data_IF_576145774400
#
_entry.id   IF_576145774400
#
_cell.length_a   1.000
_cell.length_b   1.000
_cell.length_c   1.000
_cell.angle_alpha   90.00
_cell.angle_beta   90.00
_cell.angle_gamma   90.00
#
_symmetry.space_group_name_H-M   'P 1'
#
loop_
_entity.id
_entity.type
_entity.pdbx_description
1 polymer ?
#
# COMPACT_ATOMS: atom_id res chain seq x y z
N UNK A 1 6.89 12.38 1.28
CA UNK A 1 6.90 12.13 2.63
C UNK A 1 5.62 10.96 2.91
N UNK A 2 6.50 10.00 3.53
CA UNK A 2 5.11 9.16 3.83
C UNK A 2 5.30 9.14 5.68
N UNK A 3 4.03 8.56 6.18
CA UNK A 3 4.07 7.98 7.38
C UNK A 3 3.18 6.84 7.38
N UNK A 4 4.10 6.17 8.89
CA UNK A 4 2.97 4.72 8.78
C UNK A 4 2.87 4.64 10.55
N UNK A 5 1.67 4.24 10.50
CA UNK A 5 1.76 4.30 11.68
C UNK A 5 0.63 2.45 12.08
N UNK A 6 1.17 1.87 12.99
CA UNK A 6 1.36 0.24 12.93
C UNK A 6 0.84 0.31 14.46
N UNK A 7 -0.15 -1.06 15.28
CA UNK A 7 0.02 -0.76 16.60
C UNK A 7 -1.39 -2.23 17.00
N UNK A 8 -1.11 -3.01 17.77
CA UNK A 8 -1.90 -4.15 18.35
C UNK A 8 -2.36 -4.12 19.33
N UNK A 9 -2.61 -2.50 19.59
CA UNK A 9 -3.38 -2.14 21.04
C UNK A 9 -4.21 -1.60 20.76
N UNK A 10 -4.49 -0.84 19.73
CA UNK A 10 -5.75 0.18 19.50
C UNK A 10 -6.95 -1.01 18.55
N UNK A 11 -8.12 -0.27 18.24
CA UNK A 11 -9.29 -0.61 17.93
C UNK A 11 -8.73 -0.67 16.21
N UNK A 12 -8.83 -1.93 15.67
CA UNK A 12 -8.57 -2.20 14.43
C UNK A 12 -9.08 -0.83 13.31
N UNK A 13 -8.32 -0.22 12.61
CA UNK A 13 -8.06 0.56 11.64
C UNK A 13 -7.39 0.73 10.77
N UNK A 14 -7.94 0.21 9.83
CA UNK A 14 -6.73 0.14 8.33
C UNK A 14 -7.19 1.04 7.08
N UNK A 15 -6.29 2.00 7.00
CA UNK A 15 -6.64 3.08 5.91
C UNK A 15 -5.27 3.85 4.83
N UNK A 16 -5.68 3.96 3.95
CA UNK A 16 -4.20 4.79 3.38
C UNK A 16 -4.67 5.82 2.95
N UNK A 17 -4.07 7.02 3.09
CA UNK A 17 -4.57 8.34 2.41
C UNK A 17 -3.59 8.72 1.92
N UNK A 18 -3.62 9.13 0.67
CA UNK A 18 -2.25 10.00 -1.12
C UNK A 18 -3.03 11.26 -0.62
N UNK A 19 -2.36 12.31 -0.42
CA UNK A 19 -2.27 13.89 -0.33
C UNK A 19 -1.25 14.08 -1.66
N UNK A 20 -2.20 14.66 -2.68
CA UNK A 20 -2.02 15.55 -3.86
C UNK A 20 -2.51 16.71 -3.64
N UNK A 21 -1.69 17.24 -5.28
CA UNK A 21 -2.24 19.20 -5.36
C UNK A 21 -3.35 19.09 -5.37
N UNK A 22 -4.15 18.26 -6.15
CA UNK A 22 -5.74 18.19 -6.72
C UNK A 22 -6.65 17.85 -5.81
N UNK A 23 -6.02 17.40 -4.73
CA UNK A 23 -6.86 16.68 -3.39
C UNK A 23 -6.30 15.88 -2.65
N UNK A 24 -7.07 14.41 -2.19
CA UNK A 24 -6.82 13.43 -1.25
C UNK A 24 -7.29 12.62 -1.92
N UNK A 25 -6.81 10.82 -1.36
CA UNK A 25 -7.37 9.52 -2.47
C UNK A 25 -7.37 9.06 -0.84
N UNK A 26 -8.71 8.14 -0.38
CA UNK A 26 -8.83 7.75 0.88
C UNK A 26 -8.95 6.10 0.53
N UNK A 27 -8.51 5.56 0.71
CA UNK A 27 -8.42 3.94 0.65
C UNK A 27 -8.84 3.60 2.43
N UNK A 28 -10.04 2.91 2.08
CA UNK A 28 -10.63 2.50 3.84
C UNK A 28 -10.60 0.62 3.20
N UNK A 29 -9.64 0.30 4.81
CA UNK A 29 -9.49 -1.35 4.62
C UNK A 29 -8.34 -1.90 3.41
N UNK A 30 -7.40 -1.13 3.03
CA UNK A 30 -6.77 -1.86 1.99
C UNK A 30 -6.22 -2.74 2.20
N UNK A 31 -6.19 -4.04 3.08
CA UNK A 31 -5.33 -4.79 3.28
C UNK A 31 -6.33 -6.16 3.66
N UNK A 32 -6.47 -7.47 3.88
CA UNK A 32 -7.63 -8.57 4.25
C UNK A 32 -8.10 -8.34 5.13
N UNK A 33 -9.04 -7.70 5.44
CA UNK A 33 -10.15 -8.36 6.44
C UNK A 33 -11.84 -8.71 5.95
N UNK A 34 -12.12 -9.56 6.55
CA UNK A 34 -13.69 -10.07 6.20
C UNK A 34 -14.26 -9.62 6.10
N UNK A 35 -14.39 -8.27 5.63
CA UNK A 35 -16.01 -7.50 5.76
C UNK A 35 -15.71 -6.71 4.21
N UNK A 36 -15.90 -7.46 3.35
CA UNK A 36 -16.34 -6.55 1.81
C UNK A 36 -17.30 -5.11 1.56
N UNK A 37 -18.04 -4.96 2.53
CA UNK A 37 -19.05 -3.75 2.42
C UNK A 37 -18.20 -2.48 2.50
N UNK A 38 -17.07 -2.89 3.81
CA UNK A 38 -16.98 -1.18 3.77
C UNK A 38 -14.90 -1.26 3.05
N UNK A 39 -14.64 -1.87 2.33
CA UNK A 39 -13.67 -1.31 1.34
C UNK A 39 -14.20 -0.56 -0.26
N UNK A 40 -14.05 0.60 0.14
CA UNK A 40 -13.68 2.60 -0.22
C UNK A 40 -12.51 3.10 -0.73
N UNK A 41 -12.61 3.34 -2.13
CA UNK A 41 -11.47 4.68 -2.76
C UNK A 41 -12.44 5.82 -2.63
N UNK A 42 -12.22 6.71 -2.13
CA UNK A 42 -12.77 7.74 -2.44
C UNK A 42 -11.76 8.99 -2.42
N UNK A 43 -12.22 9.97 -3.60
CA UNK A 43 -11.03 10.82 -3.85
C UNK A 43 -12.17 11.78 -3.47
N UNK A 44 -11.49 12.89 -2.67
CA UNK A 44 -12.12 14.18 -1.71
C UNK A 44 -10.57 15.03 -3.01
N UNK A 45 -11.88 16.03 -3.55
CA UNK A 45 -10.85 16.86 -4.48
C UNK A 45 -10.86 18.14 -3.70
N UNK A 46 -10.05 19.01 -3.92
CA UNK A 46 -9.45 20.37 -3.12
C UNK A 46 -10.39 21.46 -2.97
N UNK A 47 -11.71 21.22 -3.85
CA UNK A 47 -12.61 22.04 -4.12
C UNK A 47 -13.66 20.99 -4.29
N UNK A 48 -14.72 20.88 -3.92
CA UNK A 48 -16.14 20.18 -4.18
C UNK A 48 -16.69 18.70 -3.94
N UNK A 49 -17.49 18.11 -3.61
CA UNK A 49 -18.06 16.66 -3.20
C UNK A 49 -17.02 15.65 -3.03
N UNK A 50 -17.00 14.90 -2.32
CA UNK A 50 -15.59 13.69 -2.31
C UNK A 50 -17.12 12.65 -3.05
N UNK A 51 -16.05 11.91 -4.22
CA UNK A 51 -16.49 11.30 -5.02
C UNK A 51 -15.59 9.86 -5.00
N UNK A 52 -16.91 8.99 -5.20
CA UNK A 52 -16.16 7.56 -4.84
C UNK A 52 -15.75 6.47 -6.01
N UNK A 53 -14.56 6.38 -5.94
CA UNK A 53 -14.29 5.61 -7.31
C UNK A 53 -14.17 3.85 -7.29
N UNK A 54 -15.35 3.50 -8.08
CA UNK A 54 -15.76 2.12 -8.31
C UNK A 54 -14.13 0.85 -8.47
N UNK A 55 -14.28 0.43 -7.30
CA UNK A 55 -12.93 -0.95 -7.43
C UNK A 55 -13.62 -2.23 -8.33
N UNK A 56 -12.89 -2.61 -8.72
CA UNK A 56 -13.78 -3.89 -9.70
C UNK A 56 -13.67 -4.80 -8.37
N UNK A 57 -14.69 -6.15 -8.49
CA UNK A 57 -14.25 -7.27 -7.27
C UNK A 57 -13.21 -8.44 -7.85
N UNK A 58 -12.62 -8.62 -7.11
CA UNK A 58 -11.38 -9.61 -7.34
C UNK A 58 -10.96 -10.21 -6.58
N UNK A 59 -11.15 -11.75 -6.71
CA UNK A 59 -10.30 -12.48 -5.99
C UNK A 59 -8.89 -11.92 -5.17
N UNK A 60 -8.83 -12.38 -3.83
CA UNK A 60 -7.90 -11.90 -3.41
C UNK A 60 -6.30 -12.54 -4.05
N UNK A 61 -5.53 -11.93 -3.72
CA UNK A 61 -3.86 -12.82 -4.38
C UNK A 61 -4.15 -13.31 -5.80
N UNK A 62 -5.54 -12.76 -6.54
CA UNK A 62 -5.31 -13.47 -8.24
C UNK A 62 -4.58 -12.27 -8.62
N UNK A 63 -4.25 -11.42 -8.37
CA UNK A 63 -3.23 -10.56 -9.18
C UNK A 63 -1.78 -10.98 -8.72
N UNK A 64 -1.46 -11.73 -7.62
CA UNK A 64 -0.29 -12.11 -7.44
C UNK A 64 0.25 -13.02 -8.42
N UNK A 65 -1.11 -14.17 -8.39
CA UNK A 65 -0.79 -15.34 -9.21
C UNK A 65 -1.07 -15.10 -10.75
N UNK A 66 -1.79 -14.14 -11.11
CA UNK A 66 -1.77 -14.21 -12.55
C UNK A 66 0.02 -13.37 -13.27
N UNK A 67 -0.08 -12.18 -12.34
CA UNK A 67 1.34 -11.55 -12.57
C UNK A 67 2.53 -12.91 -12.51
N UNK A 68 2.78 -13.94 -11.90
CA UNK A 68 3.86 -14.48 -11.79
C UNK A 68 3.28 -16.06 -12.89
N UNK A 69 1.94 -16.29 -13.30
CA UNK A 69 1.74 -16.72 -14.51
C UNK A 69 1.88 -16.32 -15.96
N UNK A 70 2.14 -14.56 -15.44
CA UNK A 70 2.63 -13.75 -17.08
C UNK A 70 3.60 -14.03 -17.39
N UNK A 71 4.69 -14.08 -16.00
CA UNK A 71 6.32 -13.69 -15.94
C UNK A 71 6.61 -15.36 -15.86
N UNK A 72 6.34 -16.51 -15.35
CA UNK A 72 7.11 -17.94 -16.21
C UNK A 72 6.72 -18.66 -17.07
N UNK A 73 4.95 -18.15 -17.76
CA UNK A 73 4.85 -18.92 -19.31
C UNK A 73 4.90 -17.85 -20.58
N UNK A 74 4.85 -16.57 -20.07
CA UNK A 74 4.66 -15.57 -21.54
C UNK A 74 6.37 -14.95 -21.43
N UNK A 75 7.18 -15.01 -20.06
CA UNK A 75 8.45 -14.63 -20.17
C UNK A 75 7.88 -12.71 -19.92
N UNK A 76 6.96 -12.36 -19.32
CA UNK A 76 6.33 -11.08 -18.94
C UNK A 76 7.34 -10.44 -17.70
N UNK A 77 7.45 -9.19 -17.81
CA UNK A 77 8.40 -8.48 -16.38
C UNK A 77 6.93 -8.82 -15.40
N UNK A 78 7.80 -8.91 -14.50
CA UNK A 78 7.06 -9.42 -13.00
C UNK A 78 6.73 -7.69 -12.30
N UNK A 79 5.97 -7.67 -12.46
CA UNK A 79 4.80 -6.40 -11.86
C UNK A 79 5.81 -5.64 -10.52
N UNK A 80 6.60 -6.61 -10.04
CA UNK A 80 7.35 -6.25 -8.73
C UNK A 80 8.61 -6.94 -9.26
N UNK A 81 9.98 -5.98 -9.40
CA UNK A 81 11.00 -6.72 -9.84
C UNK A 81 12.03 -7.15 -8.35
N UNK A 82 12.38 -8.18 -8.35
CA UNK A 82 13.75 -8.67 -7.34
C UNK A 82 14.58 -7.23 -6.52
N UNK A 83 14.72 -6.46 -7.57
CA UNK A 83 14.93 -5.14 -7.08
C UNK A 83 14.73 -4.08 -5.92
N UNK A 84 12.88 -4.16 -6.39
CA UNK A 84 11.82 -3.78 -5.65
C UNK A 84 12.00 -4.63 -4.58
N UNK A 85 11.75 -5.60 -4.36
CA UNK A 85 11.69 -6.13 -3.26
C UNK A 85 12.72 -6.07 -2.30
N UNK A 86 13.56 -6.18 -2.98
CA UNK A 86 15.18 -5.60 -1.90
C UNK A 86 15.50 -4.70 -1.09
N UNK A 87 14.69 -3.83 -2.02
CA UNK A 87 15.07 -2.38 -1.09
C UNK A 87 13.36 -2.13 -0.54
N UNK A 88 12.47 -2.91 -0.47
CA UNK A 88 11.88 -3.21 0.42
C UNK A 88 12.24 -3.60 1.76
N UNK A 89 12.53 -4.47 1.84
CA UNK A 89 13.32 -5.25 2.59
C UNK A 89 14.39 -4.39 3.22
N UNK A 90 15.24 -3.81 2.48
CA UNK A 90 16.16 -2.56 3.10
C UNK A 90 15.28 -1.58 3.92
N UNK A 91 14.15 -1.33 3.53
CA UNK A 91 13.44 -0.04 3.98
C UNK A 91 12.56 -0.69 5.26
N UNK A 92 12.17 -1.51 5.49
CA UNK A 92 11.83 -2.45 6.95
C UNK A 92 13.13 -2.54 7.90
N UNK A 93 14.53 -3.05 7.25
CA UNK A 93 15.56 -3.04 8.24
C UNK A 93 15.90 -1.66 8.52
N UNK A 94 15.64 -0.84 7.62
CA UNK A 94 16.21 0.65 8.06
C UNK A 94 15.32 1.33 9.20
N UNK A 95 13.91 0.69 9.23
CA UNK A 95 12.52 1.64 10.15
C UNK A 95 12.98 0.50 12.04
N UNK A 96 13.72 -0.62 11.36
CA UNK A 96 13.78 -1.31 12.77
C UNK A 96 15.63 -0.77 13.56
N UNK A 97 16.09 -0.28 12.52
CA UNK A 97 17.57 0.60 13.13
C UNK A 97 17.26 1.69 13.83
N UNK A 98 16.46 2.55 12.94
CA UNK A 98 16.13 4.08 13.72
C UNK A 98 15.43 3.48 14.57
N UNK A 99 14.08 2.68 14.99
CA UNK A 99 13.53 2.45 16.12
C UNK A 99 14.49 2.16 17.63
N UNK A 100 15.47 1.44 17.16
CA UNK A 100 16.42 0.66 18.04
C UNK A 100 17.36 1.58 18.68
N UNK A 101 17.72 2.95 17.36
CA UNK A 101 18.81 3.40 17.62
C UNK A 101 18.54 4.95 18.04
N UNK A 102 16.86 5.63 17.78
CA UNK A 102 16.40 6.74 17.47
C UNK A 102 16.83 7.44 16.44
N UNK A 103 17.33 7.18 15.78
CA UNK A 103 17.89 8.74 14.84
C UNK A 103 17.25 8.17 13.38
N UNK A 104 17.55 8.84 12.38
CA UNK A 104 17.51 8.74 11.56
C UNK A 104 18.45 7.77 10.39
N UNK A 105 17.60 6.82 9.53
CA UNK A 105 18.33 6.12 9.14
C UNK A 105 18.47 6.54 7.57
N UNK A 106 19.63 6.81 6.39
CA UNK A 106 19.55 6.97 5.12
C UNK A 106 19.42 5.97 4.27
N UNK A 107 18.66 5.37 3.25
CA UNK A 107 19.13 4.69 2.28
C UNK A 107 20.18 5.14 1.23
N UNK A 108 20.64 3.98 1.29
CA UNK A 108 21.87 4.32 0.18
C UNK A 108 20.74 4.09 -1.53
N UNK A 109 21.34 4.84 -2.36
CA UNK A 109 20.39 5.15 -3.76
C UNK A 109 20.67 3.98 -4.49
#
# INVERSE_FOLDING_TARGET
>A
LAQITSSMRTPLRTEIEIFGARGRLLVTRPFNDMADEERRVTFHPAGGAPQEIPVPEMDLYSGEVEDMHAAILDGARPYLTRAETRDHVRTILALYESARTHRVVSLPD
#
